data_IF_587043960288
#
_entry.id   IF_587043960288
#
_cell.length_a   1.000
_cell.length_b   1.000
_cell.length_c   1.000
_cell.angle_alpha   90.00
_cell.angle_beta   90.00
_cell.angle_gamma   90.00
#
_symmetry.space_group_name_H-M   'P 1'
#
loop_
_entity.id
_entity.type
_entity.pdbx_description
1 polymer ?
#
# COMPACT_ATOMS: atom_id res chain seq x y z
N UNK A 1 32.88 -52.74 -44.87
CA UNK A 1 33.64 -51.50 -44.13
C UNK A 1 32.42 -50.16 -43.88
N UNK A 2 31.79 -50.13 -43.20
CA UNK A 2 31.41 -48.68 -42.68
C UNK A 2 30.32 -48.67 -41.61
N UNK A 3 30.72 -47.62 -40.91
CA UNK A 3 30.39 -47.76 -39.20
C UNK A 3 28.93 -47.28 -38.90
N UNK A 4 28.36 -48.26 -38.25
CA UNK A 4 27.10 -47.60 -37.66
C UNK A 4 27.39 -46.80 -36.15
N UNK A 5 26.72 -45.60 -36.44
CA UNK A 5 27.10 -44.80 -35.72
C UNK A 5 25.58 -44.73 -34.37
N UNK A 6 26.34 -45.78 -32.93
CA UNK A 6 25.01 -45.28 -32.27
C UNK A 6 24.79 -44.29 -31.53
N UNK A 7 23.84 -43.21 -31.44
CA UNK A 7 23.62 -41.83 -30.92
C UNK A 7 23.44 -42.31 -29.30
N UNK A 8 24.07 -41.30 -28.67
CA UNK A 8 24.05 -41.73 -27.28
C UNK A 8 23.45 -40.73 -26.83
N UNK A 9 22.41 -40.26 -26.28
CA UNK A 9 21.55 -39.29 -25.71
C UNK A 9 21.91 -38.72 -24.31
N UNK A 10 22.65 -37.82 -23.92
CA UNK A 10 23.34 -37.30 -22.50
C UNK A 10 21.80 -36.46 -22.34
N UNK A 11 21.20 -37.18 -21.43
CA UNK A 11 20.22 -36.21 -20.25
C UNK A 11 21.13 -35.12 -19.25
N UNK A 12 20.92 -33.91 -19.56
CA UNK A 12 20.92 -32.95 -19.20
C UNK A 12 19.68 -32.64 -18.05
N UNK A 13 20.48 -33.04 -16.99
CA UNK A 13 19.73 -33.06 -16.13
C UNK A 13 20.04 -31.28 -15.15
N UNK A 14 19.02 -30.35 -15.45
CA UNK A 14 18.78 -29.01 -14.93
C UNK A 14 18.57 -29.50 -13.60
N UNK A 15 19.35 -28.56 -12.37
CA UNK A 15 19.75 -28.62 -11.18
C UNK A 15 18.68 -27.13 -11.40
N UNK A 16 17.53 -27.23 -10.83
CA UNK A 16 16.72 -25.23 -10.28
C UNK A 16 17.39 -25.19 -9.07
N UNK A 17 18.59 -24.59 -8.96
CA UNK A 17 18.73 -23.97 -7.98
C UNK A 17 17.96 -23.04 -7.44
N UNK A 18 16.73 -23.33 -6.46
CA UNK A 18 15.98 -21.91 -6.06
C UNK A 18 16.57 -20.52 -5.14
N UNK A 19 17.39 -20.00 -6.10
CA UNK A 19 17.43 -18.56 -5.54
C UNK A 19 16.23 -17.79 -5.58
N UNK A 20 15.47 -17.48 -4.47
CA UNK A 20 14.67 -16.22 -4.59
C UNK A 20 15.66 -15.06 -5.23
N UNK A 21 15.44 -14.92 -6.26
CA UNK A 21 16.07 -13.95 -7.27
C UNK A 21 15.17 -12.37 -6.49
N UNK A 22 15.33 -11.75 -5.48
CA UNK A 22 15.34 -10.28 -5.27
C UNK A 22 15.77 -9.24 -6.11
N UNK A 23 14.19 -9.61 -7.54
CA UNK A 23 13.92 -8.61 -7.78
C UNK A 23 14.68 -7.35 -6.73
N UNK A 24 14.93 -6.44 -7.31
CA UNK A 24 14.87 -5.22 -6.46
C UNK A 24 13.36 -4.54 -6.35
N UNK A 25 12.64 -5.11 -5.60
CA UNK A 25 11.35 -4.18 -5.67
C UNK A 25 11.33 -3.03 -5.33
N UNK A 26 10.92 -2.09 -6.19
CA UNK A 26 10.60 -0.56 -5.61
C UNK A 26 9.45 -1.17 -4.48
N UNK A 27 10.31 -0.30 -3.62
CA UNK A 27 9.30 -0.14 -1.90
C UNK A 27 8.46 0.44 -2.53
N UNK A 28 6.58 0.43 -1.79
CA UNK A 28 5.92 1.08 -2.34
C UNK A 28 4.97 1.20 -0.80
N UNK A 29 4.32 2.46 -0.95
CA UNK A 29 3.21 2.98 0.55
C UNK A 29 2.39 3.02 -0.51
N UNK A 30 1.49 2.53 0.63
CA UNK A 30 -0.22 3.15 0.45
C UNK A 30 -0.83 3.53 1.64
N UNK A 31 -1.54 4.41 1.40
CA UNK A 31 -1.61 5.14 2.65
C UNK A 31 -3.26 5.20 2.37
N UNK A 32 -4.33 5.03 3.46
CA UNK A 32 -5.99 4.81 3.00
C UNK A 32 -6.47 5.72 4.57
N UNK A 33 -7.63 6.64 4.00
CA UNK A 33 -7.97 7.57 4.91
C UNK A 33 -8.85 6.79 5.61
N UNK A 34 -9.63 5.57 5.45
CA UNK A 34 -10.33 4.78 6.66
C UNK A 34 -9.83 3.36 6.91
N UNK A 35 -10.40 2.60 8.31
CA UNK A 35 -10.11 1.77 8.42
C UNK A 35 -11.42 0.36 8.08
N UNK A 36 -12.18 1.09 7.42
CA UNK A 36 -13.62 0.10 6.86
C UNK A 36 -13.28 -0.45 5.85
N UNK A 37 -12.73 0.11 5.16
CA UNK A 37 -12.39 -0.26 3.24
C UNK A 37 -12.23 -1.86 3.54
N UNK A 38 -11.30 -2.16 4.12
CA UNK A 38 -11.02 -3.81 4.00
C UNK A 38 -11.94 -4.36 5.53
N UNK A 39 -12.40 -4.02 5.97
CA UNK A 39 -12.86 -4.36 7.40
C UNK A 39 -13.47 -5.91 6.66
N UNK A 40 -13.95 -6.66 8.15
CA UNK A 40 -14.76 -7.76 8.27
C UNK A 40 -16.12 -7.46 7.60
N UNK A 41 -16.76 -6.32 8.25
CA UNK A 41 -17.91 -5.77 7.58
C UNK A 41 -18.11 -5.30 5.83
N UNK A 42 -16.77 -4.33 5.68
CA UNK A 42 -16.80 -4.60 4.02
C UNK A 42 -16.80 -5.43 2.97
N UNK A 43 -16.42 -6.67 3.60
CA UNK A 43 -16.37 -7.81 3.03
C UNK A 43 -17.74 -8.55 3.35
N UNK A 44 -18.80 -8.54 4.28
CA UNK A 44 -19.67 -9.02 4.65
C UNK A 44 -20.75 -7.92 3.21
N UNK A 45 -20.59 -6.66 3.76
CA UNK A 45 -21.51 -5.58 3.02
C UNK A 45 -21.53 -5.10 1.05
N UNK A 46 -20.32 -5.52 0.85
CA UNK A 46 -19.86 -5.40 -0.49
C UNK A 46 -18.88 -6.34 -1.28
N UNK A 47 -19.12 -7.59 -0.15
CA UNK A 47 -18.26 -8.58 -1.04
C UNK A 47 -17.44 -8.77 -2.17
N UNK A 48 -17.36 -8.95 -3.23
CA UNK A 48 -16.46 -8.90 -5.11
C UNK A 48 -15.68 -7.36 -4.73
N UNK A 49 -16.13 -6.35 -4.15
CA UNK A 49 -15.62 -4.96 -4.31
C UNK A 49 -14.14 -4.87 -3.08
N UNK A 50 -14.83 -5.62 -1.92
CA UNK A 50 -13.87 -5.16 -0.95
C UNK A 50 -12.66 -6.45 -1.15
N UNK A 51 -12.96 -7.35 -1.73
CA UNK A 51 -11.78 -8.23 -2.05
C UNK A 51 -11.31 -8.03 -3.63
N UNK A 52 -11.94 -7.26 -4.05
CA UNK A 52 -11.29 -7.06 -5.32
C UNK A 52 -10.05 -5.70 -4.69
N UNK A 53 -10.09 -4.93 -4.13
CA UNK A 53 -9.69 -3.64 -3.54
C UNK A 53 -8.46 -4.50 -2.64
N UNK A 54 -8.75 -5.84 -1.56
CA UNK A 54 -7.45 -6.66 -1.45
C UNK A 54 -6.72 -7.27 -2.31
N UNK A 55 -7.44 -7.72 -3.38
CA UNK A 55 -6.39 -8.09 -4.35
C UNK A 55 -5.94 -7.19 -5.22
N UNK A 56 -6.19 -6.20 -5.32
CA UNK A 56 -5.20 -4.68 -5.95
C UNK A 56 -4.35 -4.56 -4.85
N UNK A 57 -4.76 -4.46 -3.55
CA UNK A 57 -3.66 -4.23 -3.11
C UNK A 57 -2.11 -5.18 -2.28
N UNK A 58 -2.58 -6.40 -2.59
CA UNK A 58 -1.51 -8.04 -2.64
C UNK A 58 -0.77 -7.50 -4.16
N UNK A 59 -1.70 -7.65 -5.30
CA UNK A 59 -0.93 -7.16 -6.28
C UNK A 59 0.18 -6.24 -6.74
N UNK A 60 -0.40 -5.10 -5.86
CA UNK A 60 0.53 -3.85 -5.84
C UNK A 60 1.66 -4.15 -5.47
N UNK A 61 1.80 -4.89 -4.19
CA UNK A 61 2.92 -4.98 -3.13
C UNK A 61 3.65 -6.20 -4.00
N UNK A 62 3.09 -7.49 -4.67
CA UNK A 62 4.18 -8.82 -4.78
C UNK A 62 2.82 -9.16 -6.59
N UNK A 63 3.75 -9.22 -7.50
CA UNK A 63 3.86 -9.82 -9.24
C UNK A 63 3.36 -10.98 -8.90
N UNK A 64 3.03 -12.21 -7.56
CA UNK A 64 2.09 -13.26 -7.37
C UNK A 64 2.37 -13.76 -5.86
N UNK A 65 1.77 -14.69 -5.83
CA UNK A 65 1.76 -15.20 -4.65
C UNK A 65 3.18 -15.83 -4.05
N UNK A 66 2.99 -15.73 -2.64
CA UNK A 66 4.04 -15.99 -1.69
C UNK A 66 4.57 -15.01 -0.85
N UNK A 67 4.45 -13.56 -1.20
CA UNK A 67 4.55 -12.57 -0.04
C UNK A 67 4.55 -12.97 0.88
N UNK A 68 5.30 -12.14 2.18
CA UNK A 68 5.17 -12.59 3.53
C UNK A 68 4.70 -11.16 3.91
N UNK A 69 3.65 -10.53 4.48
CA UNK A 69 2.98 -9.83 5.20
C UNK A 69 2.94 -9.74 6.87
N UNK A 70 3.46 -8.45 6.80
CA UNK A 70 3.55 -8.77 8.91
C UNK A 70 2.19 -7.60 9.29
N UNK A 71 1.71 -7.99 10.34
CA UNK A 71 0.38 -7.49 10.55
C UNK A 71 0.64 -6.41 11.99
N UNK A 72 0.61 -5.25 11.92
CA UNK A 72 0.91 -4.11 13.26
C UNK A 72 -0.04 -3.28 13.52
N UNK A 73 -1.31 -3.70 14.47
CA UNK A 73 -2.50 -2.69 14.84
C UNK A 73 -3.11 -3.29 16.15
N UNK A 74 -3.01 -2.17 16.30
CA UNK A 74 -4.35 -2.07 17.73
C UNK A 74 -5.71 -1.52 17.69
N UNK A 75 -6.45 -1.46 16.12
CA UNK A 75 -7.54 -0.80 15.68
C UNK A 75 -8.38 -2.70 16.06
N UNK A 76 -9.42 -2.78 16.83
CA UNK A 76 -10.26 -3.84 16.85
C UNK A 76 -10.87 -4.17 15.58
N UNK A 77 -10.99 -2.94 14.45
CA UNK A 77 -11.64 -3.09 12.96
C UNK A 77 -10.83 -3.58 11.74
N UNK A 78 -9.40 -3.18 11.66
CA UNK A 78 -8.94 -2.88 10.83
C UNK A 78 -7.98 -4.73 10.65
N UNK A 79 -8.19 -5.02 9.40
CA UNK A 79 -7.11 -5.84 9.37
C UNK A 79 -8.13 -7.49 10.07
N UNK A 80 -9.25 -7.39 10.08
CA UNK A 80 -9.87 -8.39 10.20
C UNK A 80 -9.69 -9.94 9.19
N UNK A 81 -10.39 -11.09 10.00
CA UNK A 81 -10.22 -12.04 9.42
C UNK A 81 -10.65 -12.25 7.90
N UNK A 82 -11.64 -11.59 7.08
CA UNK A 82 -11.72 -11.49 6.25
C UNK A 82 -10.24 -11.24 5.01
N UNK A 83 -9.87 -10.31 5.37
CA UNK A 83 -8.78 -10.04 4.76
C UNK A 83 -7.49 -10.85 5.15
N UNK A 84 -7.96 -11.59 6.31
CA UNK A 84 -6.29 -12.30 6.80
C UNK A 84 -6.94 -13.36 5.51
N UNK A 85 -8.42 -13.95 5.13
CA UNK A 85 -8.35 -15.16 4.50
C UNK A 85 -7.92 -14.77 3.39
N UNK A 86 -8.30 -14.05 2.61
CA UNK A 86 -8.18 -13.28 1.31
C UNK A 86 -7.30 -13.37 1.18
N UNK A 87 -6.09 -13.06 1.88
CA UNK A 87 -4.53 -12.57 1.64
C UNK A 87 -4.13 -14.07 1.16
N UNK A 88 -4.34 -14.79 2.22
CA UNK A 88 -3.89 -16.21 2.44
C UNK A 88 -4.28 -16.83 1.03
N UNK A 89 -5.76 -16.53 0.70
CA UNK A 89 -6.52 -17.45 -0.25
C UNK A 89 -5.55 -17.36 -1.86
N UNK A 90 -4.86 -16.08 -1.47
CA UNK A 90 -4.27 -15.16 -2.82
C UNK A 90 -2.69 -16.09 -2.75
N UNK A 91 -2.61 -16.88 -1.54
CA UNK A 91 -1.36 -17.65 -1.44
C UNK A 91 -0.37 -16.63 -0.93
N UNK A 92 -0.70 -15.72 -0.45
CA UNK A 92 0.74 -15.15 0.74
C UNK A 92 0.24 -15.32 2.07
N UNK A 93 1.53 -15.23 3.21
CA UNK A 93 1.54 -15.36 4.39
C UNK A 93 1.02 -14.23 5.16
N UNK A 94 -0.05 -14.35 5.97
CA UNK A 94 -0.11 -13.42 7.10
C UNK A 94 0.44 -13.13 8.46
N UNK A 95 0.76 -13.04 9.01
CA UNK A 95 1.59 -12.51 10.17
C UNK A 95 0.79 -11.81 11.31
N UNK A 96 -0.27 -12.19 11.99
CA UNK A 96 -0.90 -11.03 12.82
C UNK A 96 -0.35 -10.97 14.08
N UNK A 97 1.22 -11.64 14.56
CA UNK A 97 2.41 -11.52 15.67
C UNK A 97 3.57 -10.91 15.11
N UNK A 98 4.03 -10.30 14.19
CA UNK A 98 5.27 -10.05 13.56
C UNK A 98 6.24 -9.59 14.46
N UNK A 99 6.20 -9.37 15.69
CA UNK A 99 6.95 -8.94 16.84
C UNK A 99 7.59 -7.96 17.05
N UNK A 100 8.91 -7.18 17.58
CA UNK A 100 8.78 -5.87 17.84
C UNK A 100 9.13 -5.15 16.72
N UNK A 101 8.58 -4.12 16.64
CA UNK A 101 8.90 -3.00 15.82
C UNK A 101 9.93 -2.85 15.34
N UNK A 102 10.98 -3.14 14.57
CA UNK A 102 12.22 -2.79 14.22
C UNK A 102 12.43 -3.33 12.69
N UNK A 103 13.70 -2.37 12.04
CA UNK A 103 14.21 -2.56 11.05
C UNK A 103 14.47 -4.16 10.31
N UNK A 104 14.74 -5.08 11.72
CA UNK A 104 15.48 -6.10 11.33
C UNK A 104 14.38 -6.67 11.70
N UNK A 105 13.16 -6.68 11.99
CA UNK A 105 11.92 -7.41 12.24
C UNK A 105 11.19 -7.17 10.45
N UNK A 106 10.71 -5.79 10.24
CA UNK A 106 10.50 -5.54 8.81
C UNK A 106 10.91 -5.88 8.16
N UNK A 107 12.48 -6.19 7.81
CA UNK A 107 13.23 -7.01 6.72
C UNK A 107 12.88 -8.25 6.59
N UNK A 108 11.84 -8.77 7.04
CA UNK A 108 11.52 -10.87 7.28
C UNK A 108 10.82 -10.78 6.39
N UNK A 109 9.76 -9.26 5.94
CA UNK A 109 8.30 -9.34 5.59
C UNK A 109 8.31 -8.73 4.41
N UNK A 110 7.44 -9.22 3.13
CA UNK A 110 7.52 -8.19 1.72
C UNK A 110 6.89 -6.91 1.71
N UNK A 111 5.76 -6.93 2.87
CA UNK A 111 4.76 -5.74 3.04
C UNK A 111 4.39 -5.63 4.59
N UNK A 112 4.49 -4.45 5.09
CA UNK A 112 3.83 -4.08 6.69
C UNK A 112 2.63 -3.79 6.75
N UNK A 113 1.37 -3.95 7.28
CA UNK A 113 0.24 -3.56 7.28
C UNK A 113 0.04 -2.67 8.31
N UNK A 114 -0.43 -1.55 8.99
CA UNK A 114 -0.54 -1.01 10.00
C UNK A 114 -1.50 -0.25 10.03
N UNK A 115 -2.18 -0.29 11.74
CA UNK A 115 -3.93 0.57 11.96
C UNK A 115 -3.12 0.67 13.18
N UNK A 116 -3.82 2.13 13.44
CA UNK A 116 -3.10 2.80 14.96
C UNK A 116 -2.10 3.10 14.96
N UNK A 117 -2.15 2.94 16.75
CA UNK A 117 -0.60 3.19 17.49
C UNK A 117 0.68 3.09 17.17
N UNK A 118 0.82 1.23 16.66
CA UNK A 118 1.65 0.48 16.58
C UNK A 118 2.63 1.14 15.22
N UNK A 119 3.79 1.26 14.74
CA UNK A 119 4.35 1.44 13.86
C UNK A 119 4.57 3.32 13.61
N UNK A 120 4.00 4.02 14.45
CA UNK A 120 3.24 5.28 14.01
C UNK A 120 4.75 6.21 14.92
N UNK A 121 4.47 7.50 14.58
CA UNK A 121 5.61 8.70 15.70
C UNK A 121 6.78 8.59 14.86
N UNK A 122 7.59 9.93 15.06
CA UNK A 122 9.03 10.27 14.99
C UNK A 122 10.00 9.18 14.79
N UNK A 123 9.86 8.34 16.16
CA UNK A 123 10.97 7.05 16.24
C UNK A 123 10.70 5.78 15.46
N UNK A 124 9.52 5.52 14.83
CA UNK A 124 9.38 4.29 13.83
C UNK A 124 9.25 5.49 12.41
N UNK A 125 9.21 6.37 12.38
CA UNK A 125 9.13 7.25 10.67
C UNK A 125 10.80 6.83 10.05
N UNK A 126 11.57 6.70 10.80
CA UNK A 126 12.86 6.37 10.41
C UNK A 126 13.22 4.77 9.89
N UNK A 127 12.67 3.90 10.76
CA UNK A 127 12.65 2.75 10.26
C UNK A 127 12.01 2.27 9.01
N UNK A 128 10.43 2.87 9.24
CA UNK A 128 9.64 2.79 8.03
C UNK A 128 10.28 3.12 6.27
N UNK A 129 10.90 4.30 6.85
CA UNK A 129 11.69 5.02 5.90
C UNK A 129 12.62 4.28 4.87
N UNK A 130 13.56 3.73 5.79
CA UNK A 130 14.89 2.75 5.68
C UNK A 130 14.50 1.46 5.21
N UNK A 131 13.15 0.82 5.47
CA UNK A 131 12.54 -0.52 4.94
C UNK A 131 12.38 0.31 3.82
N UNK A 132 11.51 0.82 3.62
CA UNK A 132 10.64 1.61 1.87
C UNK A 132 11.95 1.40 1.14
N UNK A 133 12.64 2.26 1.37
CA UNK A 133 13.96 2.35 0.69
C UNK A 133 15.18 1.52 0.21
N UNK A 134 14.53 0.11 0.98
CA UNK A 134 15.12 -0.98 1.19
C UNK A 134 14.48 -2.17 0.15
N UNK A 135 13.57 -1.42 -0.49
CA UNK A 135 12.56 -2.13 -1.48
C UNK A 135 10.96 -2.90 -0.34
N UNK A 136 11.25 -3.06 1.03
CA UNK A 136 9.29 -3.42 1.56
C UNK A 136 8.68 -1.76 1.46
N UNK A 137 7.54 -2.76 1.55
CA UNK A 137 5.85 -2.32 1.40
C UNK A 137 5.66 -2.49 2.68
N UNK A 138 4.34 -0.58 2.52
CA UNK A 138 4.04 -0.33 3.58
C UNK A 138 2.43 -0.29 3.16
N UNK A 139 1.97 -0.43 4.47
CA UNK A 139 0.07 -0.32 4.24
C UNK A 139 -0.01 -0.14 5.36
N UNK A 140 -0.66 1.65 5.32
CA UNK A 140 -1.25 2.60 6.81
C UNK A 140 -2.52 2.53 6.41
N UNK A 141 -3.57 2.62 7.21
CA UNK A 141 -4.99 2.82 7.67
C UNK A 141 -5.19 3.69 8.58
N UNK A 142 -5.49 5.13 8.17
CA UNK A 142 -6.16 5.81 8.96
C UNK A 142 -8.09 5.50 9.38
N UNK A 143 -8.31 6.38 10.14
CA UNK A 143 -9.81 6.69 10.48
C UNK A 143 -9.89 5.45 12.11
N UNK A 144 -9.08 5.43 12.50
CA UNK A 144 -8.81 4.27 13.28
C UNK A 144 -9.35 4.42 14.97
N UNK A 145 -9.41 6.60 15.20
CA UNK A 145 -9.65 6.70 16.66
C UNK A 145 -8.74 6.27 17.50
N UNK A 146 -7.47 5.19 17.22
CA UNK A 146 -6.94 5.16 18.31
C UNK A 146 -5.64 6.23 18.93
N UNK A 147 -5.93 7.78 18.18
CA UNK A 147 -5.34 8.65 18.37
C UNK A 147 -5.85 10.05 18.78
N UNK A 148 -7.03 9.53 19.27
CA UNK A 148 -8.33 10.23 19.91
C UNK A 148 -8.67 11.26 19.05
N UNK A 149 -8.37 11.97 17.96
CA UNK A 149 -8.84 12.85 17.13
C UNK A 149 -8.01 12.73 15.98
N UNK A 150 -8.13 13.29 14.19
CA UNK A 150 -7.71 13.13 13.28
C UNK A 150 -6.85 14.11 13.05
N UNK A 151 -6.37 14.90 13.45
CA UNK A 151 -4.94 15.92 13.49
C UNK A 151 -4.07 15.10 14.39
N UNK A 152 -4.37 14.29 15.61
CA UNK A 152 -3.42 13.48 16.37
C UNK A 152 -3.18 11.95 15.43
N UNK A 153 -3.90 11.36 15.08
CA UNK A 153 -3.75 10.62 13.44
C UNK A 153 -2.86 10.80 12.69
N UNK A 154 -3.22 11.96 11.78
CA UNK A 154 -2.08 12.59 10.83
C UNK A 154 -0.65 13.13 11.82
N UNK A 155 -0.53 13.77 12.87
CA UNK A 155 0.67 14.18 13.69
C UNK A 155 1.22 12.42 13.86
N UNK A 156 0.77 11.49 13.94
CA UNK A 156 1.36 10.32 14.04
C UNK A 156 2.10 9.89 13.34
N UNK A 157 1.54 9.82 11.53
CA UNK A 157 1.98 9.00 10.87
C UNK A 157 2.67 10.28 10.01
N UNK A 158 2.43 10.95 9.57
CA UNK A 158 2.89 12.38 8.76
C UNK A 158 4.46 12.40 9.19
N UNK A 159 4.97 12.19 9.84
CA UNK A 159 6.36 12.34 10.29
C UNK A 159 6.86 10.87 8.83
N UNK A 160 6.14 10.03 8.78
CA UNK A 160 6.78 8.86 7.92
C UNK A 160 6.13 9.42 6.33
N UNK A 161 4.84 9.69 6.33
CA UNK A 161 4.17 10.02 5.25
C UNK A 161 4.92 11.27 4.02
N UNK A 162 4.79 12.32 4.94
CA UNK A 162 5.78 13.50 4.16
C UNK A 162 7.34 13.43 3.69
N UNK A 163 8.30 12.25 4.40
CA UNK A 163 9.09 12.19 3.84
C UNK A 163 8.81 11.48 1.64
N UNK A 164 7.48 11.18 1.48
CA UNK A 164 7.38 10.57 0.30
C UNK A 164 6.16 11.10 -0.50
N UNK A 165 6.23 12.97 -0.08
CA UNK A 165 4.86 13.29 -0.90
C UNK A 165 3.61 12.66 -0.17
N UNK A 166 3.02 11.72 0.58
CA UNK A 166 2.09 11.44 1.45
C UNK A 166 1.89 12.50 2.48
N UNK A 167 0.50 12.08 3.03
CA UNK A 167 -0.21 13.01 3.73
C UNK A 167 -1.16 12.65 4.67
N UNK A 168 -2.17 12.72 6.25
CA UNK A 168 -3.38 12.56 6.24
C UNK A 168 -4.22 13.76 6.53
N UNK A 169 -5.26 13.87 6.24
CA UNK A 169 -5.98 15.10 6.61
C UNK A 169 -5.88 14.87 7.73
N UNK A 170 -6.47 16.59 8.25
CA UNK A 170 -6.67 16.50 9.99
C UNK A 170 -8.08 16.93 10.51
N UNK A 171 -8.79 16.47 9.73
CA UNK A 171 -10.59 16.46 9.73
C UNK A 171 -11.14 15.03 9.60
N UNK A 172 -12.22 14.48 10.29
CA UNK A 172 -12.99 13.45 10.13
C UNK A 172 -13.86 13.83 9.23
N UNK A 173 -14.49 13.07 8.61
CA UNK A 173 -15.86 13.19 7.50
C UNK A 173 -16.37 12.18 7.54
N UNK A 174 -17.23 11.62 7.26
CA UNK A 174 -18.28 10.84 7.07
C UNK A 174 -19.41 10.11 8.18
N UNK A 175 -20.03 9.31 7.95
CA UNK A 175 -21.38 9.39 9.46
C UNK A 175 -21.20 9.11 10.03
N UNK A 176 -21.96 9.08 11.22
CA UNK A 176 -21.97 8.55 12.45
C UNK A 176 -22.22 6.91 12.07
N UNK A 177 -21.50 6.14 12.04
CA UNK A 177 -21.43 4.50 11.80
C UNK A 177 -20.54 4.36 10.28
N UNK A 178 -21.15 3.59 9.75
CA UNK A 178 -20.56 3.40 8.05
C UNK A 178 -21.69 3.77 7.00
N UNK A 179 -21.29 3.81 5.73
CA UNK A 179 -22.29 4.13 4.66
C UNK A 179 -20.93 3.33 3.34
N UNK A 180 -22.27 3.12 2.51
CA UNK A 180 -21.19 3.42 1.11
C UNK A 180 -21.02 3.79 0.25
N UNK A 181 -19.77 4.42 -0.26
CA UNK A 181 -19.81 5.50 -0.96
C UNK A 181 -19.33 5.15 -2.57
N UNK A 182 -20.02 5.66 -3.54
CA UNK A 182 -19.49 5.06 -4.71
C UNK A 182 -17.97 5.76 -4.69
N UNK A 183 -16.89 4.72 -5.36
CA UNK A 183 -15.86 5.48 -5.79
C UNK A 183 -15.88 5.55 -7.35
N UNK A 184 -14.60 6.40 -7.64
CA UNK A 184 -14.80 6.72 -8.93
C UNK A 184 -13.43 5.89 -9.62
N UNK A 185 -13.87 4.74 -10.50
CA UNK A 185 -12.46 3.57 -10.80
C UNK A 185 -11.79 4.60 -11.13
N UNK A 186 -10.07 3.87 -10.91
CA UNK A 186 -9.66 4.90 -11.46
C UNK A 186 -8.36 4.26 -12.59
N UNK A 187 -7.90 4.32 -13.49
CA UNK A 187 -6.40 3.78 -13.74
C UNK A 187 -5.29 3.23 -13.32
N UNK A 188 -4.82 3.48 -12.19
CA UNK A 188 -4.16 3.28 -11.18
C UNK A 188 -4.62 1.57 -10.78
N UNK A 189 -3.48 0.75 -10.60
CA UNK A 189 -3.99 -0.64 -10.30
C UNK A 189 -4.82 -0.76 -8.85
N UNK A 190 -4.25 0.33 -8.20
CA UNK A 190 -5.32 0.33 -7.27
C UNK A 190 -6.83 0.46 -6.74
N UNK A 191 -6.77 1.04 -7.65
CA UNK A 191 -8.64 1.86 -7.81
C UNK A 191 -9.16 1.01 -9.07
N UNK A 192 -8.06 0.34 -9.81
CA UNK A 192 -9.28 -0.65 -10.93
C UNK A 192 -10.38 -1.24 -10.57
N UNK A 193 -11.38 -1.35 -11.49
CA UNK A 193 -12.57 -1.73 -10.82
C UNK A 193 -13.23 -1.43 -10.14
N UNK A 194 -12.59 -0.60 -8.69
CA UNK A 194 -13.23 -0.09 -7.37
C UNK A 194 -14.27 0.91 -7.82
N UNK A 195 -15.11 0.19 -7.77
CA UNK A 195 -16.85 1.37 -7.77
C UNK A 195 -17.78 1.62 -6.56
N UNK A 196 -17.58 0.98 -5.48
CA UNK A 196 -17.66 1.10 -4.00
C UNK A 196 -16.97 1.45 -3.07
N UNK A 197 -17.01 2.30 -1.96
CA UNK A 197 -15.93 1.55 -1.04
C UNK A 197 -17.01 1.30 0.64
N UNK A 198 -17.17 1.02 1.89
CA UNK A 198 -17.49 1.18 2.94
C UNK A 198 -16.76 2.82 3.20
N UNK A 199 -17.40 3.29 3.90
CA UNK A 199 -16.49 4.40 4.48
C UNK A 199 -17.04 4.65 6.07
N UNK A 200 -16.90 4.97 7.52
CA UNK A 200 -16.69 5.30 8.65
C UNK A 200 -16.90 6.79 8.54
N UNK A 201 -15.75 6.99 9.75
CA UNK A 201 -15.63 8.13 10.23
C UNK A 201 -13.65 8.30 10.11
N UNK A 202 -13.18 8.87 8.69
CA UNK A 202 -12.19 8.81 8.11
C UNK A 202 -11.81 9.84 8.13
N UNK A 203 -10.32 10.12 7.14
CA UNK A 203 -9.72 11.46 6.81
C UNK A 203 -9.11 11.18 5.35
N UNK A 204 -8.60 12.28 4.88
CA UNK A 204 -8.11 12.36 3.23
C UNK A 204 -7.16 11.56 3.29
N UNK A 205 -6.56 10.65 2.36
CA UNK A 205 -5.47 10.51 1.96
C UNK A 205 -4.84 11.29 1.23
N UNK A 206 -3.59 12.13 1.23
CA UNK A 206 -2.95 12.99 0.60
C UNK A 206 -2.19 13.09 -0.55
N UNK A 207 -2.02 13.61 -1.96
CA UNK A 207 -0.67 13.89 -2.37
C UNK A 207 -0.76 15.34 -2.10
N UNK A 208 0.39 15.14 -1.47
CA UNK A 208 1.35 16.44 -1.15
C UNK A 208 1.76 16.94 -1.82
N UNK A 209 3.09 16.37 -3.05
CA UNK A 209 3.64 16.56 -3.75
C UNK A 209 2.76 16.05 -5.68
N UNK A 210 2.13 16.73 -6.09
CA UNK A 210 1.21 16.18 -7.48
C UNK A 210 2.21 16.21 -8.40
N UNK A 211 3.35 16.98 -8.13
CA UNK A 211 4.15 17.03 -9.70
C UNK A 211 4.89 15.77 -9.68
N UNK A 212 5.12 15.43 -8.73
CA UNK A 212 5.53 14.32 -8.68
C UNK A 212 5.25 12.69 -9.55
N UNK A 213 6.30 12.08 -9.94
CA UNK A 213 5.88 11.05 -10.59
C UNK A 213 6.08 9.45 -10.20
N UNK A 214 6.41 9.77 -8.73
CA UNK A 214 6.28 9.14 -7.67
C UNK A 214 5.48 8.83 -6.24
N UNK A 215 4.86 9.43 -6.68
CA UNK A 215 3.13 9.77 -5.88
C UNK A 215 2.06 10.31 -6.49
N UNK A 216 0.91 9.35 -6.11
CA UNK A 216 -0.62 9.63 -6.75
C UNK A 216 -1.32 9.65 -5.78
N UNK A 217 -2.59 9.98 -6.32
CA UNK A 217 -3.87 9.46 -5.84
C UNK A 217 -4.51 8.62 -6.51
N UNK A 218 -4.26 7.52 -5.91
CA UNK A 218 -4.98 5.94 -6.47
C UNK A 218 -6.22 5.96 -6.48
N UNK A 219 -7.26 6.82 -5.74
CA UNK A 219 -8.68 6.62 -5.49
C UNK A 219 -9.62 7.32 -5.07
N UNK A 220 -10.36 7.93 -5.45
CA UNK A 220 -11.30 8.57 -4.92
C UNK A 220 -12.47 8.55 -4.77
N UNK A 221 -13.45 8.56 -3.36
CA UNK A 221 -14.98 8.23 -3.04
C UNK A 221 -15.55 9.48 -2.99
N UNK A 222 -16.81 9.35 -3.94
CA UNK A 222 -18.11 10.56 -3.85
C UNK A 222 -18.67 10.76 -2.62
N UNK A 223 -18.59 11.67 -1.89
CA UNK A 223 -19.52 12.25 -0.64
C UNK A 223 -20.63 12.40 -0.65
N UNK A 224 -20.95 12.71 -2.02
CA UNK A 224 -22.40 13.71 -2.33
C UNK A 224 -23.59 12.86 -1.06
N UNK A 225 -24.38 13.97 -0.75
CA UNK A 225 -24.87 13.22 0.05
C UNK A 225 -24.99 12.55 1.39
N UNK A 226 -23.87 12.27 1.36
CA UNK A 226 -22.70 11.62 2.88
C UNK A 226 -23.12 12.82 3.96
N UNK A 227 -24.18 11.91 5.08
CA UNK A 227 -24.18 13.17 6.52
C UNK A 227 -22.49 13.30 6.90
N UNK A 228 -22.47 14.55 7.10
CA UNK A 228 -21.17 14.97 7.85
C UNK A 228 -19.81 15.20 6.50
N UNK A 229 -20.19 16.10 5.30
CA UNK A 229 -19.56 15.78 4.37
C UNK A 229 -18.46 16.57 4.70
N UNK A 230 -17.00 16.42 4.49
CA UNK A 230 -15.62 16.63 4.28
C UNK A 230 -15.95 18.40 4.35
N UNK A 231 -15.21 19.01 5.36
CA UNK A 231 -15.30 20.89 4.91
C UNK A 231 -14.74 21.48 4.24
N UNK A 232 -15.91 21.98 3.04
CA UNK A 232 -15.24 22.52 1.55
C UNK A 232 -16.04 22.04 0.43
N UNK A 233 -17.07 21.55 0.66
CA UNK A 233 -18.17 21.37 -0.24
C UNK A 233 -17.24 20.49 -1.74
N UNK A 234 -16.26 20.17 -1.78
CA UNK A 234 -15.72 19.06 -2.79
C UNK A 234 -16.37 17.34 -2.36
N UNK A 235 -17.07 16.87 -2.81
CA UNK A 235 -17.61 15.85 -3.08
C UNK A 235 -16.84 14.84 -3.48
N UNK A 236 -15.79 14.67 -4.21
CA UNK A 236 -15.13 14.17 -4.37
C UNK A 236 -13.58 14.04 -3.54
N UNK A 237 -12.84 13.03 -2.63
CA UNK A 237 -12.29 13.06 -1.64
C UNK A 237 -11.23 12.09 -1.98
N UNK A 238 -9.80 12.38 -1.61
CA UNK A 238 -8.98 11.26 -2.32
C UNK A 238 -8.76 10.33 -0.82
N UNK A 239 -9.45 9.29 -1.15
CA UNK A 239 -9.21 8.33 -0.03
C UNK A 239 -7.72 7.01 -0.05
N UNK A 240 -7.36 6.91 -1.51
CA UNK A 240 -6.37 5.96 -1.16
C UNK A 240 -5.14 7.14 -2.15
N UNK A 241 -3.80 7.02 -1.39
CA UNK A 241 -2.96 7.51 -2.02
C UNK A 241 -1.38 6.88 -1.64
N UNK A 242 -0.67 7.13 -3.16
CA UNK A 242 0.48 6.05 -3.10
C UNK A 242 1.46 6.34 -3.47
N UNK A 243 2.75 6.10 -3.22
CA UNK A 243 4.13 6.36 -3.39
C UNK A 243 5.08 5.02 -4.07
N UNK A 244 5.78 5.02 -5.08
CA UNK A 244 6.67 4.02 -5.58
C UNK A 244 7.80 4.75 -5.39
N UNK A 245 8.82 3.91 -4.64
CA UNK A 245 10.26 4.47 -5.11
C UNK A 245 10.43 4.16 -5.96
N UNK A 246 11.62 4.92 -6.76
CA UNK A 246 12.53 5.01 -8.13
C UNK A 246 13.31 3.80 -8.09
N UNK A 247 12.89 2.81 -9.26
CA UNK A 247 14.52 1.85 -9.45
C UNK A 247 15.51 2.23 -9.55
N UNK A 248 16.37 1.85 -8.65
CA UNK A 248 18.06 2.81 -9.40
C UNK A 248 18.44 2.64 -10.69
N UNK A 249 17.65 2.39 -11.66
CA UNK A 249 17.40 2.43 -13.05
C UNK A 249 17.00 3.75 -13.48
N UNK A 250 15.71 4.08 -13.07
CA UNK A 250 14.93 5.54 -13.62
C UNK A 250 15.61 6.59 -12.78
N UNK A 251 16.53 6.37 -11.32
CA UNK A 251 16.81 7.53 -9.96
C UNK A 251 18.22 8.02 -11.09
N UNK A 252 18.53 6.90 -11.97
CA UNK A 252 19.95 7.28 -12.61
C UNK A 252 19.38 8.42 -13.60
N UNK A 253 18.65 7.99 -14.95
CA UNK A 253 18.13 8.70 -15.42
C UNK A 253 17.67 10.12 -14.98
N UNK A 254 16.55 10.26 -13.82
CA UNK A 254 16.19 11.74 -13.24
C UNK A 254 17.78 11.91 -13.41
N UNK A 255 19.05 11.79 -12.89
CA UNK A 255 19.92 12.30 -12.38
C UNK A 255 20.75 12.72 -13.83
N UNK A 256 20.77 11.93 -14.76
CA UNK A 256 21.21 12.56 -15.87
C UNK A 256 20.57 13.71 -17.10
N UNK A 257 19.16 13.53 -16.82
CA UNK A 257 18.52 14.36 -17.19
C UNK A 257 18.53 15.87 -17.04
N UNK A 258 18.65 16.13 -15.46
CA UNK A 258 19.20 17.56 -15.03
C UNK A 258 20.67 17.77 -15.25
N UNK A 259 21.72 17.32 -15.68
CA UNK A 259 23.15 17.57 -16.34
C UNK A 259 22.72 17.86 -18.04
N UNK A 260 22.62 17.09 -18.49
CA UNK A 260 22.11 17.59 -20.21
C UNK A 260 20.94 18.74 -20.27
N UNK A 261 20.31 19.37 -19.44
CA UNK A 261 19.42 20.43 -19.34
C UNK A 261 20.01 21.68 -18.38
N UNK A 262 20.94 21.26 -17.96
CA UNK A 262 22.72 21.99 -17.24
C UNK A 262 23.49 22.23 -18.39
N UNK A 263 23.82 22.01 -19.46
CA UNK A 263 24.28 22.46 -20.13
C UNK A 263 24.53 22.53 -21.44
N UNK A 264 22.80 22.63 -22.00
CA UNK A 264 22.74 24.30 -23.23
C UNK A 264 22.33 25.09 -22.74
N UNK A 265 22.78 25.84 -21.20
CA UNK A 265 23.07 27.12 -20.85
C UNK A 265 24.44 27.43 -21.04
N UNK A 266 24.99 27.41 -21.66
CA UNK A 266 26.36 27.97 -21.81
C UNK A 266 27.10 28.66 -22.98
#
# INVERSE_FOLDING_TARGET
>A
MILRQFGRVAAFAVVVAGGRGALASDGRIIAIGDEWLLSDLAFVQLGTQSGQLATNVAGFFSAGPGADFGVFTNSPIAFGTSLQSHMTGLGHTWNTNPGTFSLATLMQYDGVFLAGAPGSGVANAGVLSQYVQSGGNVFVMAGTGAFGDAASEAAAWDPFLNQFGLGFGQAWFGPNGTTQVPANPSSHPLGSAITTLLWGLGQTAMDLDPQSALNEVALFGDFTGVDNPPSGNVASQPVIATYNVPTPGAAALLGLGGVFAARRRR
#
